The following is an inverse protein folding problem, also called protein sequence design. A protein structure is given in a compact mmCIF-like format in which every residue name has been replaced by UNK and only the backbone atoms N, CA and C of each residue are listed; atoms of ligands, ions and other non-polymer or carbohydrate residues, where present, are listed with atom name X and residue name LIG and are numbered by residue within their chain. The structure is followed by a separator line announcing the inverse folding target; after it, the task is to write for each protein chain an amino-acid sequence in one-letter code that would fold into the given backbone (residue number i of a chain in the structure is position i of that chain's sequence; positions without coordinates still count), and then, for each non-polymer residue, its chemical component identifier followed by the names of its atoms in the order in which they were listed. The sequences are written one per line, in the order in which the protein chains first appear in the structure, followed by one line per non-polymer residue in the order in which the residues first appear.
data_IF_153654598541
#
_entry.id   IF_153654598541
#
_cell.length_a   1.000
_cell.length_b   1.000
_cell.length_c   1.000
_cell.angle_alpha   90.00
_cell.angle_beta   90.00
_cell.angle_gamma   90.00
#
_symmetry.space_group_name_H-M   'P 1'
#
loop_
_entity.id
_entity.type
_entity.pdbx_description
1 polymer ?
#
# COMPACT_ATOMS: atom_id res chain seq x y z
N UNK A 1 -7.48 11.76 6.93
CA UNK A 1 -6.43 11.38 7.55
C UNK A 1 -6.32 11.22 8.85
N UNK A 2 -7.81 11.76 9.48
CA UNK A 2 -8.04 10.98 11.23
C UNK A 2 -8.93 9.86 10.88
N UNK A 3 -8.66 8.57 11.05
CA UNK A 3 -9.43 7.44 11.57
C UNK A 3 -8.71 7.11 12.59
N UNK A 4 -9.66 6.50 13.55
CA UNK A 4 -9.25 6.44 14.94
C UNK A 4 -8.32 4.89 14.45
N UNK A 5 -7.33 4.99 14.81
CA UNK A 5 -6.44 3.52 14.79
C UNK A 5 -5.22 3.69 13.69
N UNK A 6 -5.46 4.31 12.74
CA UNK A 6 -4.10 5.17 11.46
C UNK A 6 -3.35 5.42 12.52
N UNK A 7 -1.65 4.73 12.14
CA UNK A 7 -0.63 5.32 12.98
C UNK A 7 0.61 5.93 11.21
N UNK A 8 0.13 5.96 10.07
CA UNK A 8 0.65 6.15 8.99
C UNK A 8 -0.03 6.25 7.73
N UNK A 9 0.35 7.28 6.84
CA UNK A 9 -0.99 7.12 5.74
C UNK A 9 0.22 7.60 5.14
N UNK A 10 0.55 7.66 3.42
CA UNK A 10 1.90 7.56 2.03
C UNK A 10 0.85 7.40 1.35
N UNK A 11 1.44 8.55 0.50
CA UNK A 11 0.65 8.55 -0.68
C UNK A 11 1.82 8.57 -1.91
N UNK A 12 1.66 7.70 -2.71
CA UNK A 12 2.59 7.37 -3.96
C UNK A 12 2.44 7.76 -5.35
N UNK A 13 3.18 8.61 -6.16
CA UNK A 13 2.94 8.24 -7.50
C UNK A 13 3.20 6.77 -8.18
N UNK A 14 2.85 7.18 -9.72
CA UNK A 14 2.90 5.81 -10.26
C UNK A 14 3.99 5.30 -10.37
N UNK A 15 5.26 6.07 -10.38
CA UNK A 15 6.70 5.50 -10.40
C UNK A 15 7.26 5.04 -9.30
N UNK A 16 6.77 5.01 -8.29
CA UNK A 16 7.05 4.57 -6.61
C UNK A 16 7.10 5.43 -6.03
N UNK A 17 7.39 7.01 -6.37
CA UNK A 17 7.82 8.27 -5.22
C UNK A 17 6.70 8.79 -4.37
N UNK A 18 7.14 8.94 -3.10
CA UNK A 18 6.23 9.02 -1.70
C UNK A 18 6.02 10.58 -2.51
N UNK A 19 4.69 11.15 -2.75
CA UNK A 19 3.90 12.47 -2.93
C UNK A 19 3.80 13.45 -1.51
N UNK A 20 3.40 12.49 -0.96
CA UNK A 20 3.13 12.90 1.00
C UNK A 20 2.89 11.55 1.89
N UNK A 21 3.70 12.11 2.89
CA UNK A 21 3.89 10.90 3.91
C UNK A 21 3.47 11.90 5.37
N UNK A 22 3.07 11.00 6.27
CA UNK A 22 3.00 11.19 8.17
C UNK A 22 4.06 10.67 8.61
N UNK A 23 4.78 9.95 7.84
CA UNK A 23 5.81 9.10 8.30
C UNK A 23 7.05 9.95 7.99
N UNK A 24 8.37 9.68 9.03
CA UNK A 24 9.51 9.82 8.21
C UNK A 24 10.07 9.20 7.03
N UNK A 25 10.97 10.08 6.67
CA UNK A 25 11.67 9.83 5.31
C UNK A 25 11.97 8.27 5.03
N UNK A 26 13.23 7.43 6.24
CA UNK A 26 13.36 6.19 6.37
C UNK A 26 12.49 5.29 6.02
N UNK A 27 11.56 5.02 6.63
CA UNK A 27 10.01 4.09 6.59
C UNK A 27 9.62 4.58 5.78
N UNK A 28 9.03 5.57 5.10
CA UNK A 28 8.38 5.79 3.70
C UNK A 28 8.96 4.89 2.66
N UNK A 29 10.42 5.27 2.09
CA UNK A 29 10.93 4.82 1.40
C UNK A 29 11.24 3.44 1.38
N UNK A 30 11.17 2.59 2.94
CA UNK A 30 11.21 1.68 2.85
C UNK A 30 9.93 0.85 2.74
N UNK A 31 8.64 1.25 2.94
CA UNK A 31 7.38 0.74 2.83
C UNK A 31 6.86 0.86 1.40
N UNK A 32 7.19 1.95 0.68
CA UNK A 32 7.15 2.33 -0.98
C UNK A 32 7.85 0.82 -1.79
N UNK A 33 8.88 0.68 -1.41
CA UNK A 33 9.78 -0.10 -2.19
C UNK A 33 9.36 -1.21 -2.03
N UNK A 34 8.98 -2.14 -1.10
CA UNK A 34 8.27 -2.72 -0.64
C UNK A 34 6.74 -3.34 -0.91
N UNK A 35 5.89 -2.32 -0.53
CA UNK A 35 4.60 -2.18 -0.93
C UNK A 35 4.26 -2.42 -2.33
N UNK A 36 5.42 -1.78 -3.38
CA UNK A 36 5.04 -1.49 -5.16
C UNK A 36 5.07 -2.29 -5.26
N UNK A 37 6.07 -3.28 -4.98
CA UNK A 37 6.44 -4.90 -5.76
C UNK A 37 5.54 -5.48 -5.16
N UNK A 38 5.13 -5.72 -3.94
CA UNK A 38 3.61 -6.46 -3.48
C UNK A 38 2.42 -6.50 -4.43
N UNK A 39 1.99 -5.21 -4.39
CA UNK A 39 0.76 -4.56 -5.28
C UNK A 39 1.14 -5.29 -6.76
N UNK A 40 2.36 -4.93 -7.60
CA UNK A 40 2.39 -5.69 -8.72
C UNK A 40 2.36 -7.52 -8.75
N UNK A 41 2.97 -7.94 -8.00
CA UNK A 41 2.98 -9.20 -7.49
C UNK A 41 1.07 -9.73 -7.60
N UNK A 42 0.89 -9.20 -6.61
CA UNK A 42 -0.65 -9.18 -6.50
C UNK A 42 -1.72 -9.27 -7.90
N UNK A 43 -1.54 -8.06 -7.86
CA UNK A 43 -2.18 -7.71 -9.68
C UNK A 43 -2.14 -8.64 -10.18
N UNK A 44 -0.52 -8.89 -10.32
CA UNK A 44 -0.72 -10.55 -11.69
C UNK A 44 -1.37 -11.77 -11.16
N UNK A 45 -1.08 -12.18 -9.55
CA UNK A 45 -1.72 -13.45 -9.25
C UNK A 45 -2.99 -13.09 -9.57
N UNK A 46 -4.08 -11.88 -9.14
CA UNK A 46 -5.53 -12.04 -9.69
C UNK A 46 -5.79 -11.99 -10.92
N UNK A 47 -4.98 -11.79 -11.97
CA UNK A 47 -5.34 -11.85 -13.33
C UNK A 47 -4.74 -13.21 -14.24
N UNK A 48 -3.74 -13.57 -13.23
CA UNK A 48 -3.31 -15.22 -13.60
C UNK A 48 -4.98 -16.13 -13.08
N UNK A 49 -5.34 -15.84 -12.25
CA UNK A 49 -6.41 -16.70 -12.05
C UNK A 49 -7.43 -16.43 -13.17
N UNK A 50 -7.96 -14.82 -12.89
CA UNK A 50 -8.81 -14.20 -13.73
C UNK A 50 -8.58 -13.20 -14.40
N UNK A 51 -8.36 -13.65 -16.29
CA UNK A 51 -7.56 -11.85 -16.45
C UNK A 51 -8.87 -10.73 -16.96
N UNK A 52 -9.76 -11.03 -16.48
CA UNK A 52 -10.82 -10.15 -16.11
C UNK A 52 -11.18 -9.33 -15.02
N UNK A 53 -10.26 -9.59 -14.00
CA UNK A 53 -10.25 -9.42 -12.85
C UNK A 53 -8.96 -8.26 -12.73
N UNK A 54 -9.27 -7.35 -12.03
CA UNK A 54 -7.83 -6.44 -11.49
C UNK A 54 -8.00 -6.44 -10.26
N UNK A 55 -6.51 -5.90 -9.37
CA UNK A 55 -6.62 -5.66 -7.94
C UNK A 55 -7.34 -4.28 -7.52
N UNK A 56 -8.35 -4.40 -6.74
CA UNK A 56 -8.98 -3.16 -6.15
C UNK A 56 -8.25 -2.67 -4.87
N UNK A 57 -7.77 -3.29 -4.05
CA UNK A 57 -7.78 -3.19 -3.22
C UNK A 57 -6.66 -3.96 -2.31
N UNK A 58 -5.78 -4.02 -1.34
CA UNK A 58 -5.29 -4.65 -0.84
C UNK A 58 -4.72 -4.42 0.92
N UNK A 59 -5.22 -5.83 1.83
CA UNK A 59 -5.23 -5.57 2.75
C UNK A 59 -4.33 -6.68 3.52
N UNK A 60 -3.33 -6.52 4.01
CA UNK A 60 -2.17 -6.73 4.68
C UNK A 60 -2.35 -7.21 5.70
N UNK A 61 -2.64 -7.96 7.10
CA UNK A 61 -2.83 -7.80 8.50
C UNK A 61 -1.70 -8.49 9.14
N UNK A 62 -0.57 -8.38 10.02
CA UNK A 62 0.26 -9.11 10.85
C UNK A 62 -0.27 -8.50 12.07
N UNK A 63 0.41 -9.59 13.07
CA UNK A 63 -0.30 -9.58 14.78
C UNK A 63 -0.05 -8.00 15.30
N UNK A 64 1.25 -7.20 15.31
CA UNK A 64 1.44 -5.75 15.14
C UNK A 64 0.84 -4.72 14.56
N UNK A 65 0.22 -4.97 13.12
CA UNK A 65 -0.02 -3.71 12.28
C UNK A 65 -0.63 -3.81 11.18
N UNK A 66 -1.64 -3.13 10.67
CA UNK A 66 -2.28 -3.45 9.66
C UNK A 66 -1.95 -2.56 8.38
N UNK A 67 -1.88 -2.97 6.94
CA UNK A 67 -1.67 -2.11 5.71
C UNK A 67 -2.72 -2.53 5.05
N UNK A 68 -3.23 -1.22 4.61
CA UNK A 68 -4.16 -1.29 3.59
C UNK A 68 -3.55 0.05 2.25
N UNK A 69 -3.63 -0.93 0.81
CA UNK A 69 -3.49 -0.66 -0.06
C UNK A 69 -4.49 -0.37 -1.04
N UNK A 70 -4.66 0.92 -1.78
CA UNK A 70 -5.51 1.24 -3.39
C UNK A 70 -4.76 1.34 -4.06
N UNK A 71 -4.68 0.33 -5.10
CA UNK A 71 -3.43 0.63 -6.23
C UNK A 71 -3.47 1.62 -6.90
N UNK A 72 -2.88 2.79 -7.28
CA UNK A 72 -2.93 3.72 -7.92
C UNK A 72 -3.70 4.97 -7.23
N UNK A 73 -3.66 5.37 -5.84
CA UNK A 73 -3.54 6.31 -4.98
C UNK A 73 -2.72 6.53 -4.02
N UNK A 74 -3.10 5.12 -2.88
CA UNK A 74 -2.50 5.35 -1.44
C UNK A 74 -2.12 4.09 -0.93
N UNK A 75 -1.75 4.28 0.33
CA UNK A 75 -1.71 3.58 0.93
C UNK A 75 -1.79 3.93 2.83
N UNK A 76 -2.34 2.91 3.71
CA UNK A 76 -2.49 3.56 4.93
C UNK A 76 -2.01 2.28 6.06
N UNK A 77 -1.57 2.75 7.08
CA UNK A 77 -0.81 1.67 8.22
C UNK A 77 -1.80 2.01 9.21
N UNK A 78 -1.92 1.25 10.28
CA UNK A 78 -2.62 1.03 11.20
C UNK A 78 -2.08 0.13 12.12
N UNK A 79 -2.70 0.62 13.57
CA UNK A 79 -2.25 -0.39 14.61
C UNK A 79 -2.80 -2.18 14.84
#
# INVERSE_FOLDING_TARGET
MAHKGVIGAIIVSSDGIAVRTSMDNSTTNHYCGLIQQLVAKSRSAVRDLDPSNDLTFLRIRSTRNEIMVAPGSSFFLYN
#
